data_IF_305431779090
#
_entry.id   IF_305431779090
#
_cell.length_a   1.000
_cell.length_b   1.000
_cell.length_c   1.000
_cell.angle_alpha   90.00
_cell.angle_beta   90.00
_cell.angle_gamma   90.00
#
_symmetry.space_group_name_H-M   'P 1'
#
loop_
_entity.id
_entity.type
_entity.pdbx_description
1 polymer ?
#
# COMPACT_ATOMS: atom_id res chain seq x y z
N UNK A 1 -6.01 11.59 -4.66
CA UNK A 1 -5.57 13.06 -4.08
C UNK A 1 -4.30 13.09 -5.01
N UNK A 2 -3.64 12.36 -5.21
CA UNK A 2 -2.66 12.36 -6.58
C UNK A 2 -2.73 12.95 -7.61
N UNK A 3 -4.02 12.33 -8.41
CA UNK A 3 -4.79 12.59 -9.55
C UNK A 3 -5.07 14.16 -9.40
N UNK A 4 -5.82 14.84 -8.51
CA UNK A 4 -6.19 16.51 -8.27
C UNK A 4 -4.41 16.73 -7.86
N UNK A 5 -3.89 16.62 -7.33
CA UNK A 5 -2.69 17.21 -7.30
C UNK A 5 -1.82 17.39 -8.81
N UNK A 6 -1.65 16.46 -9.24
CA UNK A 6 -0.94 16.32 -10.87
C UNK A 6 -1.65 16.79 -11.76
N UNK A 7 -3.09 16.67 -11.94
CA UNK A 7 -3.79 16.74 -12.97
C UNK A 7 -3.82 15.60 -13.46
N UNK A 8 -4.11 14.39 -12.84
CA UNK A 8 -3.57 13.13 -13.87
C UNK A 8 -5.26 12.99 -14.01
N UNK A 9 -5.41 11.94 -15.45
CA UNK A 9 -6.37 11.59 -15.62
C UNK A 9 -6.73 9.81 -15.01
N UNK A 10 -5.65 9.44 -15.04
CA UNK A 10 -5.20 8.54 -14.52
C UNK A 10 -3.94 8.04 -13.90
N UNK A 11 -3.91 7.31 -12.22
CA UNK A 11 -3.00 6.89 -12.09
C UNK A 11 -2.38 4.98 -12.85
N UNK A 12 -0.78 5.32 -13.34
CA UNK A 12 -0.33 3.74 -13.24
C UNK A 12 -0.84 2.78 -11.84
N UNK A 13 -1.10 1.99 -12.48
CA UNK A 13 -1.49 0.34 -11.20
C UNK A 13 0.02 0.42 -9.97
N UNK A 14 0.98 0.89 -10.42
CA UNK A 14 1.96 1.20 -9.59
C UNK A 14 2.49 2.49 -9.35
N UNK A 15 1.64 3.59 -9.45
CA UNK A 15 1.19 5.14 -9.04
C UNK A 15 -0.03 4.71 -7.90
N UNK A 16 -1.03 3.93 -7.78
CA UNK A 16 -1.64 2.91 -6.81
C UNK A 16 -1.22 2.59 -5.67
N UNK A 17 -0.14 1.70 -6.06
CA UNK A 17 0.45 1.02 -4.98
C UNK A 17 1.93 1.91 -4.40
N UNK A 18 1.79 3.31 -4.60
CA UNK A 18 2.84 3.82 -4.49
C UNK A 18 3.39 3.83 -3.17
N UNK A 19 2.96 3.24 -1.93
CA UNK A 19 2.68 3.15 -0.44
C UNK A 19 3.91 1.63 -0.80
N UNK A 20 3.96 1.80 -1.32
CA UNK A 20 4.90 -0.13 -1.85
C UNK A 20 6.42 0.29 -2.63
N UNK A 21 6.32 1.47 -2.84
CA UNK A 21 7.30 1.86 -3.49
C UNK A 21 8.67 2.95 -2.86
N UNK A 22 9.95 3.03 -3.27
CA UNK A 22 10.98 4.01 -2.58
C UNK A 22 10.74 5.50 -3.01
N UNK A 23 11.31 6.51 -2.28
CA UNK A 23 10.75 7.63 -2.61
C UNK A 23 11.31 8.10 -4.40
N UNK A 24 12.48 7.48 -4.67
CA UNK A 24 13.34 7.89 -5.79
C UNK A 24 11.91 6.83 -6.98
N UNK A 25 11.75 5.57 -7.03
CA UNK A 25 10.73 4.65 -7.62
C UNK A 25 9.44 5.93 -8.26
N UNK A 26 8.91 6.00 -6.80
CA UNK A 26 7.72 7.63 -6.76
C UNK A 26 8.29 8.28 -8.04
N UNK A 27 9.13 8.98 -7.97
CA UNK A 27 9.62 10.02 -8.67
C UNK A 27 9.65 9.50 -10.29
N UNK A 28 10.81 8.62 -10.47
CA UNK A 28 10.59 7.70 -11.65
C UNK A 28 9.52 7.78 -12.09
N UNK A 29 8.30 7.10 -11.71
CA UNK A 29 6.87 6.87 -11.90
C UNK A 29 6.45 8.26 -12.56
N UNK A 30 6.03 8.96 -11.71
CA UNK A 30 5.90 10.12 -12.26
C UNK A 30 6.45 11.21 -13.16
N UNK A 31 7.83 11.09 -13.03
CA UNK A 31 8.40 11.04 -14.69
C UNK A 31 8.00 10.48 -15.89
N UNK A 32 7.72 9.64 -15.89
CA UNK A 32 7.09 8.52 -17.13
C UNK A 32 5.43 9.13 -17.17
N UNK A 33 4.60 10.34 -16.62
CA UNK A 33 3.76 10.55 -16.40
C UNK A 33 4.24 12.17 -17.07
N UNK A 34 5.45 12.47 -17.42
CA UNK A 34 5.75 13.60 -17.38
C UNK A 34 5.66 15.18 -16.54
N UNK A 35 5.82 14.56 -15.40
CA UNK A 35 5.48 15.28 -14.05
C UNK A 35 6.93 15.72 -13.86
N UNK A 36 7.79 16.52 -13.81
CA UNK A 36 9.20 16.57 -13.60
C UNK A 36 9.05 17.67 -12.57
N UNK A 37 9.48 16.82 -10.98
CA UNK A 37 9.07 18.04 -9.73
C UNK A 37 10.51 19.06 -9.41
N UNK A 38 10.44 20.18 -9.02
CA UNK A 38 11.81 20.76 -8.99
C UNK A 38 12.25 19.93 -7.44
N UNK A 39 13.71 20.63 -7.16
CA UNK A 39 14.28 20.54 -6.14
C UNK A 39 13.51 20.85 -5.01
N UNK A 40 13.07 21.97 -4.62
CA UNK A 40 12.07 22.51 -3.54
C UNK A 40 10.64 21.04 -3.27
N UNK A 41 10.08 21.16 -4.70
CA UNK A 41 9.17 20.51 -4.30
C UNK A 41 9.77 18.31 -4.24
N UNK A 42 10.70 18.57 -4.57
CA UNK A 42 11.18 17.11 -4.10
C UNK A 42 11.37 16.50 -2.86
N UNK A 43 11.46 17.91 -1.75
CA UNK A 43 12.14 17.97 -0.48
C UNK A 43 10.98 18.15 0.48
N UNK A 44 9.49 18.67 -0.05
CA UNK A 44 8.49 18.56 0.72
C UNK A 44 7.75 17.38 0.00
N UNK A 45 7.89 16.97 -0.75
CA UNK A 45 6.78 15.57 -1.42
C UNK A 45 8.09 14.31 -0.41
N UNK A 46 9.55 14.47 -0.45
CA UNK A 46 9.93 13.52 0.64
C UNK A 46 9.52 13.35 1.77
N UNK A 47 9.17 14.11 2.91
CA UNK A 47 8.82 14.11 4.38
C UNK A 47 7.28 13.98 3.79
N UNK A 48 6.33 14.28 3.11
CA UNK A 48 4.74 14.14 2.45
C UNK A 48 4.99 12.67 2.17
N UNK A 49 5.53 12.26 1.42
CA UNK A 49 5.56 10.75 0.93
C UNK A 49 5.92 10.11 2.20
N UNK A 50 6.83 9.87 2.90
CA UNK A 50 7.51 8.97 3.85
C UNK A 50 6.19 9.08 5.14
N UNK A 51 5.99 10.28 5.23
CA UNK A 51 4.52 10.11 6.21
C UNK A 51 3.56 9.37 6.00
N UNK A 52 2.85 9.41 4.78
CA UNK A 52 1.56 9.24 3.89
C UNK A 52 2.65 7.66 3.84
N UNK A 53 3.76 7.27 3.32
CA UNK A 53 3.57 6.10 3.17
C UNK A 53 3.71 5.56 4.78
N UNK A 54 4.15 5.70 5.87
CA UNK A 54 4.07 4.76 7.11
C UNK A 54 2.54 4.56 7.77
N UNK A 55 1.88 5.58 7.56
CA UNK A 55 0.09 5.50 7.56
C UNK A 55 -0.44 4.57 6.95
N UNK A 56 0.12 4.15 5.71
CA UNK A 56 -0.43 3.45 4.98
C UNK A 56 -0.31 2.16 4.76
N UNK A 57 1.20 2.03 5.68
CA UNK A 57 2.00 0.59 5.67
C UNK A 57 1.11 0.58 6.97
N UNK A 58 1.03 1.07 7.91
CA UNK A 58 0.22 0.92 9.55
C UNK A 58 -1.40 0.23 8.97
N UNK A 59 -1.77 0.75 9.00
CA UNK A 59 -3.26 0.47 8.08
C UNK A 59 -3.72 -0.91 7.28
N UNK A 60 -2.22 -0.77 6.74
CA UNK A 60 -2.23 -2.71 5.67
C UNK A 60 -2.00 -3.47 6.68
N UNK A 61 -0.89 -2.77 7.53
CA UNK A 61 -0.59 -4.07 8.71
C UNK A 61 -1.79 -4.20 9.57
N UNK A 62 -2.68 -3.26 10.15
CA UNK A 62 -3.93 -3.83 10.81
C UNK A 62 -4.89 -4.29 9.89
N UNK A 63 -5.13 -3.90 9.03
CA UNK A 63 -6.62 -5.08 7.86
C UNK A 63 -5.63 -6.69 8.26
N UNK A 64 -4.60 -6.19 7.99
CA UNK A 64 -3.99 -7.66 7.79
C UNK A 64 -4.02 -9.19 9.15
N UNK A 65 -3.93 -8.20 10.12
CA UNK A 65 -3.85 -8.77 11.09
C UNK A 65 -5.36 -8.74 11.91
N UNK A 66 -6.46 -7.84 11.33
CA UNK A 66 -8.01 -7.78 11.63
C UNK A 66 -8.07 -9.16 10.65
N UNK A 67 -8.11 -9.03 9.53
CA UNK A 67 -8.44 -10.30 8.33
C UNK A 67 -7.75 -11.58 8.76
N UNK A 68 -6.56 -11.90 9.46
CA UNK A 68 -6.05 -12.98 10.45
C UNK A 68 -6.81 -13.43 11.68
N UNK A 69 -7.53 -12.33 12.15
CA UNK A 69 -8.58 -12.46 13.37
C UNK A 69 -9.68 -13.02 13.26
N UNK A 70 -10.08 -12.65 11.90
CA UNK A 70 -11.41 -13.13 11.48
C UNK A 70 -11.46 -14.65 11.10
N UNK A 71 -10.32 -14.73 10.22
CA UNK A 71 -9.90 -16.62 9.91
C UNK A 71 -9.81 -17.04 11.05
N UNK A 72 -9.44 -16.72 12.26
CA UNK A 72 -9.37 -17.65 13.31
C UNK A 72 -10.65 -17.96 13.96
N UNK A 73 -11.49 -16.66 13.63
CA UNK A 73 -13.05 -16.76 14.13
C UNK A 73 -13.88 -17.80 13.22
N UNK A 74 -13.10 -18.05 12.71
CA UNK A 74 -14.10 -18.65 11.18
C UNK A 74 -13.73 -20.09 11.26
N UNK A 75 -12.37 -20.55 11.73
CA UNK A 75 -11.81 -21.79 12.10
C UNK A 75 -12.26 -22.43 13.32
N UNK A 76 -12.32 -21.56 14.68
CA UNK A 76 -13.32 -21.83 15.91
C UNK A 76 -14.45 -22.03 15.89
N UNK A 77 -15.16 -21.05 14.97
CA UNK A 77 -16.59 -21.68 14.38
C UNK A 77 -16.64 -22.99 13.57
N UNK A 78 -16.39 -23.26 12.84
CA UNK A 78 -16.25 -24.69 11.94
C UNK A 78 -15.83 -25.43 12.69
N UNK A 79 -14.86 -25.46 13.87
CA UNK A 79 -14.19 -26.58 14.74
C UNK A 79 -13.15 -27.06 14.10
N UNK A 80 -12.52 -26.42 12.77
CA UNK A 80 -11.11 -27.32 12.44
C UNK A 80 -10.18 -27.18 13.34
N UNK A 81 -9.46 -28.16 13.38
CA UNK A 81 -8.28 -28.56 13.67
C UNK A 81 -6.94 -28.33 12.96
N UNK A 82 -5.36 -27.90 13.74
CA UNK A 82 -4.44 -27.18 13.27
C UNK A 82 -4.44 -27.90 12.17
N UNK A 83 -4.24 -28.83 11.19
CA UNK A 83 -4.15 -30.02 10.59
C UNK A 83 -4.96 -29.56 9.15
N UNK A 84 -6.46 -29.03 9.71
CA UNK A 84 -7.30 -28.47 8.54
C UNK A 84 -7.31 -26.72 8.34
N UNK A 85 -6.47 -26.32 9.40
CA UNK A 85 -6.18 -25.09 8.87
C UNK A 85 -4.89 -24.72 8.23
N UNK A 86 -3.74 -25.78 8.36
CA UNK A 86 -2.57 -25.24 7.81
C UNK A 86 -2.69 -26.11 6.23
N UNK A 87 -4.05 -26.62 6.07
CA UNK A 87 -4.13 -27.22 4.20
C UNK A 87 -5.06 -25.99 3.65
N UNK A 88 -5.62 -25.14 4.61
CA UNK A 88 -6.47 -23.78 4.10
C UNK A 88 -5.48 -22.89 3.80
N UNK A 89 -4.45 -22.52 4.53
CA UNK A 89 -3.58 -21.25 4.48
C UNK A 89 -2.77 -21.62 3.49
N UNK A 90 -2.01 -23.02 3.04
CA UNK A 90 -0.89 -23.59 2.00
C UNK A 90 -1.74 -23.56 0.75
N UNK A 91 -3.14 -23.81 0.78
CA UNK A 91 -4.22 -23.92 -0.68
C UNK A 91 -4.17 -22.29 -1.76
#
# INVERSE_FOLDING_TARGET
MLEREFELESLSKKLQDWYNLSFAEFLKELEKQKIKLSLTQKSEWEDYFTNEQTKALSIQSEINATDKEIDQMVYQLYGLTEEEIEVVEKG
#
